data_IF_592137099254
#
_entry.id   IF_592137099254
#
_cell.length_a   1.000
_cell.length_b   1.000
_cell.length_c   1.000
_cell.angle_alpha   90.00
_cell.angle_beta   90.00
_cell.angle_gamma   90.00
#
_symmetry.space_group_name_H-M   'P 1'
#
loop_
_entity.id
_entity.type
_entity.pdbx_description
1 polymer ?
#
# COMPACT_ATOMS: atom_id res chain seq x y z
N UNK A 1 2.45 12.68 -9.46
CA UNK A 1 1.27 13.79 -9.10
C UNK A 1 1.17 13.43 -7.31
N UNK A 2 1.29 12.82 -6.60
CA UNK A 2 1.30 12.46 -5.06
C UNK A 2 2.15 13.54 -4.11
N UNK A 3 3.24 14.21 -4.40
CA UNK A 3 3.47 14.98 -3.57
C UNK A 3 3.27 16.30 -4.22
N UNK A 4 2.98 16.90 -5.12
CA UNK A 4 2.40 18.04 -5.74
C UNK A 4 1.23 18.33 -5.45
N UNK A 5 0.36 17.37 -5.32
CA UNK A 5 -1.08 18.06 -4.66
C UNK A 5 -0.82 18.07 -2.96
N UNK A 6 -0.56 16.99 -3.00
CA UNK A 6 -0.20 16.84 -0.78
C UNK A 6 0.83 18.60 -0.63
N UNK A 7 2.19 18.61 -1.25
CA UNK A 7 2.30 20.26 -1.23
C UNK A 7 1.78 21.14 -1.70
N UNK A 8 0.87 21.54 -2.48
CA UNK A 8 0.18 22.55 -2.69
C UNK A 8 -1.23 22.55 -2.06
N UNK A 9 -1.58 21.74 -1.51
CA UNK A 9 -2.78 22.07 -0.10
C UNK A 9 -1.65 22.57 0.97
N UNK A 10 -0.77 21.78 1.32
CA UNK A 10 -0.35 22.32 2.18
C UNK A 10 0.33 23.84 2.38
N UNK A 11 0.85 24.28 0.94
CA UNK A 11 1.27 25.58 0.97
C UNK A 11 -0.04 26.71 1.06
N UNK A 12 -1.37 26.42 -0.09
CA UNK A 12 -2.69 26.78 0.56
C UNK A 12 -2.83 27.03 2.04
N UNK A 13 -2.49 26.44 2.59
CA UNK A 13 -3.23 26.17 4.35
C UNK A 13 -2.03 27.20 5.03
N UNK A 14 -0.54 27.25 5.06
CA UNK A 14 0.39 27.65 5.02
C UNK A 14 -0.06 29.32 4.80
N UNK A 15 -0.17 29.52 3.79
CA UNK A 15 -0.66 30.95 3.45
C UNK A 15 -1.90 31.48 4.51
N UNK A 16 -2.57 30.90 4.30
CA UNK A 16 -4.18 31.21 5.18
C UNK A 16 -3.42 31.20 6.75
N UNK A 17 -2.37 30.77 7.24
CA UNK A 17 -2.31 30.38 8.59
C UNK A 17 -1.28 31.86 8.51
N UNK A 18 -0.38 32.17 7.92
CA UNK A 18 0.67 33.59 7.90
C UNK A 18 -0.37 34.87 7.55
N UNK A 19 -1.62 34.58 7.06
CA UNK A 19 -2.43 35.88 7.07
C UNK A 19 -3.49 36.17 7.89
N UNK A 20 -3.20 34.97 8.59
CA UNK A 20 -4.47 35.01 10.24
C UNK A 20 -5.37 34.81 10.12
N UNK A 21 -6.29 33.92 9.08
CA UNK A 21 -7.49 33.25 8.49
C UNK A 21 -7.30 32.28 9.25
N UNK A 22 -6.48 31.49 9.60
CA UNK A 22 -6.24 29.74 10.36
C UNK A 22 -5.30 30.25 11.30
N UNK A 23 -5.60 29.28 12.33
CA UNK A 23 -4.86 28.87 13.31
C UNK A 23 -4.30 27.47 13.55
N UNK A 24 -3.33 27.24 14.10
CA UNK A 24 -2.71 25.75 14.12
C UNK A 24 -1.35 25.85 12.75
N UNK A 25 -1.15 24.32 12.89
CA UNK A 25 0.16 23.97 12.39
C UNK A 25 -0.23 22.88 11.45
N UNK A 26 0.43 23.31 10.06
CA UNK A 26 0.31 22.59 8.73
C UNK A 26 1.83 21.14 8.54
N UNK A 27 1.90 20.13 8.49
CA UNK A 27 2.85 19.72 8.10
C UNK A 27 2.53 19.00 7.01
N UNK A 28 3.44 18.58 5.62
CA UNK A 28 3.38 17.76 4.83
C UNK A 28 4.86 16.92 4.69
N UNK A 29 4.81 16.10 4.85
CA UNK A 29 5.33 14.52 5.26
C UNK A 29 6.09 14.10 3.79
N UNK A 30 6.89 14.13 3.54
CA UNK A 30 7.68 13.08 2.05
C UNK A 30 7.88 11.81 2.26
N UNK A 31 6.87 10.75 1.92
CA UNK A 31 6.97 9.78 2.62
C UNK A 31 7.48 8.84 1.22
N UNK A 32 8.84 8.33 1.06
CA UNK A 32 9.34 7.28 0.22
C UNK A 32 9.17 5.95 0.34
N UNK A 33 9.21 5.57 -0.69
CA UNK A 33 9.38 3.66 -0.40
C UNK A 33 8.00 2.88 -0.07
N UNK A 34 6.79 4.11 -0.42
CA UNK A 34 5.55 3.18 0.13
C UNK A 34 5.53 1.69 -0.95
N UNK A 35 5.87 1.59 -1.96
CA UNK A 35 5.86 0.55 -2.65
C UNK A 35 6.75 -0.53 -2.59
N UNK A 36 6.93 -0.91 -0.76
CA UNK A 36 7.61 -1.91 -0.73
C UNK A 36 8.34 -2.24 0.30
N UNK A 37 8.89 -0.73 0.61
CA UNK A 37 9.66 -0.47 1.42
C UNK A 37 9.50 -0.14 2.84
N UNK A 38 7.86 0.23 2.93
CA UNK A 38 7.15 0.66 3.90
C UNK A 38 7.47 1.97 5.12
N UNK A 39 7.89 3.10 4.15
CA UNK A 39 8.89 4.30 4.80
C UNK A 39 8.07 4.84 6.09
N UNK A 40 6.29 4.82 5.46
CA UNK A 40 5.71 5.53 6.46
C UNK A 40 5.39 4.74 8.32
N UNK A 41 5.89 3.25 7.87
CA UNK A 41 6.24 2.70 9.52
C UNK A 41 7.65 3.11 10.21
N UNK A 42 8.28 3.12 9.10
CA UNK A 42 9.60 4.18 10.21
C UNK A 42 9.84 5.47 10.07
N UNK A 43 9.05 6.48 9.78
CA UNK A 43 8.20 7.55 9.99
C UNK A 43 7.40 7.60 11.83
N UNK A 44 6.45 6.69 11.96
CA UNK A 44 5.70 6.18 13.03
C UNK A 44 6.56 5.74 14.20
N UNK A 45 7.44 4.53 13.50
CA UNK A 45 8.27 4.58 14.73
C UNK A 45 9.15 5.47 15.13
N UNK A 46 10.08 6.68 14.30
CA UNK A 46 10.33 7.66 14.77
C UNK A 46 10.05 8.73 15.66
N UNK A 47 8.73 8.43 16.11
CA UNK A 47 7.36 9.05 15.96
C UNK A 47 7.20 10.61 15.92
N UNK A 48 7.47 10.66 14.28
CA UNK A 48 6.82 12.00 13.58
C UNK A 48 5.91 12.60 13.78
N UNK A 49 4.83 11.11 14.04
CA UNK A 49 3.58 11.42 14.30
C UNK A 49 2.77 12.15 15.35
N UNK A 50 3.16 11.83 16.33
CA UNK A 50 3.09 11.79 18.14
C UNK A 50 2.48 12.96 18.38
N UNK A 51 2.80 14.38 17.96
CA UNK A 51 2.32 15.27 18.03
C UNK A 51 1.31 15.96 16.98
N UNK A 52 0.73 15.23 16.22
CA UNK A 52 -0.20 15.27 15.03
C UNK A 52 -1.90 14.89 15.54
N UNK A 53 -2.51 15.92 15.36
CA UNK A 53 -4.19 15.51 15.62
C UNK A 53 -4.76 14.77 14.73
N UNK A 54 -4.21 14.80 13.43
CA UNK A 54 -5.01 14.22 12.31
C UNK A 54 -4.16 13.98 11.08
N UNK A 55 -4.70 13.21 10.47
CA UNK A 55 -3.97 13.15 9.30
C UNK A 55 -4.77 12.90 7.49
N UNK A 56 -4.36 13.25 6.71
CA UNK A 56 -5.00 13.30 5.60
C UNK A 56 -3.94 12.62 4.22
N UNK A 57 -4.43 11.83 3.45
CA UNK A 57 -3.91 11.38 2.61
C UNK A 57 -4.31 10.86 1.53
N UNK A 58 -3.55 11.08 0.00
CA UNK A 58 -4.67 10.80 -1.83
C UNK A 58 -4.11 9.70 -2.13
N UNK A 59 -4.70 9.13 -3.54
CA UNK A 59 -4.00 8.58 -4.30
C UNK A 59 -4.61 8.50 -5.51
N UNK A 60 -3.98 9.00 -6.53
CA UNK A 60 -4.55 9.09 -8.02
C UNK A 60 -4.87 7.36 -8.38
N UNK A 61 -6.29 7.56 -9.02
CA UNK A 61 -7.13 6.69 -9.23
C UNK A 61 -7.96 6.46 -10.53
N UNK A 62 -8.25 5.56 -11.01
CA UNK A 62 -9.54 5.52 -12.32
C UNK A 62 -10.54 6.64 -12.47
N UNK A 63 -10.62 6.83 -10.58
CA UNK A 63 -12.47 7.36 -10.44
C UNK A 63 -11.90 7.98 -8.96
N UNK A 64 -12.95 8.99 -8.45
CA UNK A 64 -13.04 9.84 -7.08
C UNK A 64 -14.00 8.87 -6.60
N UNK A 65 -13.10 8.47 -5.14
CA UNK A 65 -13.89 8.13 -4.30
C UNK A 65 -13.27 8.32 -2.48
N UNK A 66 -13.95 8.27 -1.63
CA UNK A 66 -13.80 8.81 0.12
C UNK A 66 -14.60 7.89 0.38
N UNK A 67 -14.68 7.56 1.82
CA UNK A 67 -15.12 6.62 2.59
C UNK A 67 -13.79 6.30 3.82
N UNK A 68 -14.92 5.62 4.72
CA UNK A 68 -14.05 5.22 6.07
C UNK A 68 -13.65 3.72 5.66
N UNK A 69 -13.06 3.43 4.24
CA UNK A 69 -12.38 2.06 4.30
C UNK A 69 -11.00 1.82 4.88
N UNK A 70 -11.01 0.51 4.78
CA UNK A 70 -9.75 -0.53 5.44
C UNK A 70 -8.99 -0.98 3.96
N UNK A 71 -7.86 -1.56 4.03
CA UNK A 71 -7.16 -2.02 3.22
C UNK A 71 -6.18 -3.64 4.19
N UNK A 72 -5.72 -4.62 3.56
CA UNK A 72 -5.42 -5.54 4.04
C UNK A 72 -3.77 -4.71 4.74
N UNK A 73 -3.45 -5.83 5.96
CA UNK A 73 -2.23 -5.87 6.42
C UNK A 73 -1.21 -6.86 5.50
N UNK A 74 0.30 -6.45 5.35
CA UNK A 74 0.84 -7.35 4.80
C UNK A 74 2.22 -7.35 5.70
N UNK A 75 2.09 -8.47 5.46
CA UNK A 75 4.40 -9.17 5.58
C UNK A 75 4.91 -9.11 4.36
N UNK A 76 6.09 -9.03 4.34
CA UNK A 76 7.07 -8.97 3.12
C UNK A 76 8.31 -10.37 3.88
N UNK A 77 8.50 -10.82 2.85
CA UNK A 77 10.11 -12.30 3.08
C UNK A 77 10.19 -12.59 2.33
N UNK A 78 12.21 -12.73 2.10
CA UNK A 78 12.72 -13.25 0.94
C UNK A 78 13.25 -14.56 1.82
N UNK A 79 12.67 -15.47 1.17
CA UNK A 79 14.08 -17.06 1.45
C UNK A 79 14.69 -17.21 0.46
N UNK A 80 16.12 -17.24 0.73
CA UNK A 80 16.91 -18.04 -0.48
C UNK A 80 17.23 -19.08 0.68
N UNK A 81 17.41 -20.10 -0.12
CA UNK A 81 18.21 -21.28 0.10
C UNK A 81 19.65 -21.35 -0.43
N UNK A 82 20.18 -21.89 0.23
CA UNK A 82 22.13 -22.32 -0.53
C UNK A 82 21.94 -23.64 -0.09
N UNK A 83 22.57 -24.55 -1.48
CA UNK A 83 22.10 -25.47 -1.54
C UNK A 83 24.39 -25.80 -2.07
N UNK A 84 24.14 -27.06 -2.86
CA UNK A 84 25.57 -27.32 -3.30
C UNK A 84 25.41 -27.50 -4.87
N UNK A 85 26.48 -27.09 -6.00
CA UNK A 85 26.18 -27.45 -7.18
C UNK A 85 26.96 -28.40 -7.65
N UNK A 86 26.60 -29.02 -8.60
CA UNK A 86 26.80 -30.37 -9.38
C UNK A 86 26.57 -30.77 -10.67
N UNK A 87 27.51 -31.43 -11.11
CA UNK A 87 26.62 -31.72 -12.69
C UNK A 87 25.24 -32.84 -12.38
N UNK A 88 24.43 -32.41 -13.16
CA UNK A 88 23.22 -32.88 -13.22
C UNK A 88 22.96 -34.13 -13.64
N UNK A 89 23.51 -34.46 -14.46
CA UNK A 89 23.73 -35.31 -15.32
C UNK A 89 25.01 -36.73 -14.92
N UNK A 90 26.12 -36.14 -14.46
CA UNK A 90 27.41 -36.43 -14.29
C UNK A 90 27.60 -37.30 -12.85
N UNK A 91 27.41 -36.18 -11.69
CA UNK A 91 27.57 -36.55 -10.65
C UNK A 91 26.35 -35.77 -9.52
N UNK A 92 25.14 -36.40 -9.60
CA UNK A 92 23.61 -35.82 -9.09
C UNK A 92 23.64 -36.04 -7.82
N UNK A 93 24.25 -37.13 -7.08
CA UNK A 93 24.40 -37.36 -5.80
C UNK A 93 25.20 -36.29 -4.98
N UNK A 94 26.23 -35.56 -5.77
CA UNK A 94 27.03 -34.67 -5.22
C UNK A 94 26.59 -33.02 -5.13
N UNK A 95 25.28 -33.08 -5.59
CA UNK A 95 23.97 -31.92 -5.43
C UNK A 95 23.55 -31.72 -4.30
N UNK A 96 23.13 -30.74 -3.96
CA UNK A 96 21.87 -30.21 -2.98
C UNK A 96 21.30 -29.08 -4.07
N UNK A 97 19.80 -29.21 -4.44
CA UNK A 97 19.25 -28.47 -5.01
C UNK A 97 18.49 -26.87 -4.45
N UNK A 98 19.18 -26.33 -4.37
CA UNK A 98 18.40 -24.92 -4.16
C UNK A 98 16.98 -24.67 -4.41
N UNK A 99 16.91 -25.10 -5.42
CA UNK A 99 15.76 -24.73 -6.21
C UNK A 99 14.86 -25.33 -5.71
N UNK A 100 15.04 -26.97 -5.54
CA UNK A 100 13.83 -28.05 -5.08
C UNK A 100 13.28 -27.28 -3.96
N UNK A 101 14.51 -26.61 -3.27
CA UNK A 101 13.99 -25.92 -1.79
C UNK A 101 13.02 -25.32 -1.85
N UNK A 102 13.10 -24.56 -3.01
CA UNK A 102 12.24 -23.41 -3.47
C UNK A 102 10.63 -23.42 -4.14
N UNK A 103 10.88 -25.15 -4.75
CA UNK A 103 9.58 -25.43 -5.04
C UNK A 103 8.96 -26.45 -4.37
N UNK A 104 9.55 -26.84 -3.16
CA UNK A 104 8.62 -27.95 -1.66
C UNK A 104 8.32 -26.34 -0.89
N UNK A 105 9.11 -25.28 -0.49
CA UNK A 105 8.64 -24.44 0.08
C UNK A 105 7.30 -23.64 -0.58
N UNK A 106 7.25 -23.67 -1.83
CA UNK A 106 6.17 -22.68 -2.24
C UNK A 106 4.53 -24.10 -2.41
N UNK A 107 4.89 -25.21 -2.82
CA UNK A 107 4.26 -26.33 -2.65
C UNK A 107 3.62 -26.61 -1.10
N UNK A 108 4.25 -26.37 -0.28
CA UNK A 108 4.15 -26.16 1.46
C UNK A 108 3.10 -25.04 1.83
N UNK A 109 3.40 -24.06 0.93
CA UNK A 109 2.79 -23.01 1.23
C UNK A 109 1.62 -22.88 0.20
N UNK A 110 1.09 -23.19 -0.48
CA UNK A 110 -0.08 -23.98 -1.29
C UNK A 110 -0.92 -24.63 -0.21
N UNK A 111 -0.84 -25.69 -0.09
CA UNK A 111 -1.38 -26.29 1.06
C UNK A 111 -1.61 -25.81 2.52
N UNK A 112 -0.50 -24.80 2.83
CA UNK A 112 -1.10 -24.41 4.09
C UNK A 112 -2.52 -23.33 3.42
N UNK A 113 -2.37 -22.57 2.46
CA UNK A 113 -3.89 -21.91 2.14
C UNK A 113 -5.10 -22.32 2.26
N UNK A 114 -5.23 -23.76 2.46
CA UNK A 114 -6.59 -24.34 2.76
C UNK A 114 -6.71 -24.53 3.97
N UNK A 115 -5.77 -24.25 5.20
CA UNK A 115 -5.97 -24.14 6.69
C UNK A 115 -5.75 -22.50 7.14
N UNK A 116 -5.88 -21.50 6.28
CA UNK A 116 -6.02 -20.20 6.76
C UNK A 116 -7.45 -19.81 6.83
N UNK A 117 -7.57 -18.53 7.97
CA UNK A 117 -8.85 -17.45 7.61
C UNK A 117 -8.74 -17.04 6.50
N UNK A 118 -10.37 -17.46 6.02
CA UNK A 118 -10.77 -15.86 4.85
C UNK A 118 -10.21 -14.88 4.62
N UNK A 119 -9.94 -14.16 3.27
CA UNK A 119 -9.70 -12.95 2.88
C UNK A 119 -8.15 -13.48 3.01
N UNK A 120 -7.33 -14.56 3.68
CA UNK A 120 -5.72 -14.58 3.78
C UNK A 120 -5.26 -14.39 2.13
N UNK A 121 -4.32 -13.86 1.55
CA UNK A 121 -3.28 -14.17 0.56
C UNK A 121 -2.18 -14.10 0.85
N UNK A 122 -1.39 -15.44 -0.09
CA UNK A 122 -0.52 -15.81 -0.08
C UNK A 122 0.13 -15.75 -0.82
N UNK A 123 0.92 -14.82 -1.61
CA UNK A 123 1.89 -14.44 -2.79
C UNK A 123 2.82 -15.07 -2.90
N UNK A 124 3.51 -15.19 -4.31
CA UNK A 124 4.80 -15.54 -4.71
C UNK A 124 5.41 -14.93 -5.91
N UNK A 125 6.81 -14.97 -5.57
CA UNK A 125 7.49 -15.15 -7.45
C UNK A 125 8.88 -15.72 -6.97
N UNK A 126 9.18 -16.64 -7.56
CA UNK A 126 10.64 -16.82 -7.43
C UNK A 126 11.28 -15.79 -8.03
N UNK A 127 12.27 -15.45 -7.65
CA UNK A 127 13.53 -14.09 -7.93
C UNK A 127 14.64 -14.72 -8.60
N UNK A 128 14.94 -15.72 -8.12
CA UNK A 128 16.70 -16.80 -8.72
C UNK A 128 16.13 -18.15 -8.71
N UNK A 129 16.35 -18.88 -9.43
CA UNK A 129 16.29 -20.41 -9.83
C UNK A 129 17.48 -21.05 -10.46
N UNK A 130 18.73 -20.69 -10.34
CA UNK A 130 19.89 -21.07 -11.03
C UNK A 130 19.81 -20.83 -12.86
N UNK A 131 20.66 -21.02 -13.22
CA UNK A 131 21.41 -20.38 -14.81
C UNK A 131 21.01 -21.40 -15.84
N UNK A 132 21.46 -23.00 -15.36
CA UNK A 132 21.33 -24.21 -16.48
C UNK A 132 21.08 -25.58 -16.23
N UNK A 133 20.21 -25.91 -17.04
CA UNK A 133 19.42 -27.27 -16.27
C UNK A 133 20.81 -28.49 -16.12
N UNK A 134 21.51 -28.05 -16.86
CA UNK A 134 22.73 -29.40 -16.50
C UNK A 134 23.27 -29.33 -15.25
N UNK A 135 22.97 -27.71 -14.68
CA UNK A 135 23.91 -27.58 -13.20
C UNK A 135 23.28 -27.69 -12.45
N UNK A 136 23.30 -28.23 -10.90
CA UNK A 136 22.00 -28.20 -9.78
C UNK A 136 22.58 -26.53 -9.28
N UNK A 137 21.40 -25.97 -8.92
CA UNK A 137 21.81 -24.85 -8.57
C UNK A 137 21.84 -24.50 -6.80
N UNK A 138 23.20 -23.81 -6.70
CA UNK A 138 23.43 -23.50 -5.53
C UNK A 138 22.83 -22.36 -4.91
N UNK A 139 22.16 -21.79 -5.04
CA UNK A 139 21.23 -20.89 -4.83
C UNK A 139 20.23 -20.54 -5.30
N UNK A 140 19.19 -20.25 -4.69
CA UNK A 140 17.83 -19.61 -5.03
C UNK A 140 16.89 -18.96 -4.16
N UNK A 141 16.27 -18.04 -4.56
CA UNK A 141 15.22 -17.06 -3.40
C UNK A 141 14.03 -17.03 -4.41
N UNK A 142 13.07 -16.93 -3.39
CA UNK A 142 11.45 -17.02 -3.60
C UNK A 142 11.35 -15.43 -2.32
N UNK A 143 10.16 -15.00 -3.01
CA UNK A 143 9.97 -13.60 -2.43
C UNK A 143 8.33 -13.78 -2.08
N UNK A 144 7.69 -13.90 -0.80
CA UNK A 144 6.43 -13.88 -0.35
C UNK A 144 5.57 -12.74 0.24
N UNK A 145 4.43 -12.56 0.03
CA UNK A 145 3.62 -11.55 0.36
C UNK A 145 2.56 -12.48 1.16
N UNK A 146 2.20 -12.40 2.57
CA UNK A 146 1.00 -12.61 3.23
C UNK A 146 0.70 -11.44 3.51
N UNK A 147 -0.85 -11.81 3.40
CA UNK A 147 -1.77 -10.43 3.56
C UNK A 147 -3.51 -11.27 4.33
N UNK A 148 -3.67 -10.01 4.85
CA UNK A 148 -4.97 -9.84 5.92
C UNK A 148 -5.43 -9.01 6.12
N UNK A 149 -7.06 -8.76 6.04
CA UNK A 149 -7.48 -7.26 7.32
C UNK A 149 -7.08 -7.27 7.98
N UNK A 150 -6.72 -8.52 8.98
CA UNK A 150 -6.27 -7.88 10.30
C UNK A 150 -4.68 -8.67 10.08
N UNK A 151 -4.00 -7.83 11.28
CA UNK A 151 -2.16 -7.30 11.12
C UNK A 151 -2.29 -9.18 12.25
N UNK A 152 -3.13 -8.84 13.07
CA UNK A 152 -2.81 -10.36 14.27
C UNK A 152 -3.05 -11.24 13.38
N UNK A 153 -3.79 -11.47 12.28
CA UNK A 153 -3.70 -12.50 11.82
C UNK A 153 -2.66 -12.76 10.71
N UNK A 154 -1.98 -11.98 10.17
CA UNK A 154 -0.90 -11.87 9.38
C UNK A 154 0.46 -12.55 10.78
N UNK A 155 0.52 -11.75 11.77
CA UNK A 155 1.30 -12.26 12.56
C UNK A 155 1.56 -13.49 13.22
N UNK A 156 -0.06 -14.06 13.63
CA UNK A 156 0.04 -15.61 13.66
C UNK A 156 0.38 -16.32 12.04
N UNK A 157 0.31 -16.29 10.92
CA UNK A 157 0.12 -17.03 9.94
C UNK A 157 1.85 -16.96 9.46
N UNK A 158 2.27 -15.78 9.48
CA UNK A 158 3.90 -15.94 9.29
C UNK A 158 4.78 -16.87 9.48
N UNK A 159 4.93 -17.32 11.07
CA UNK A 159 5.73 -18.41 11.47
C UNK A 159 5.20 -19.83 11.35
N UNK A 160 4.21 -19.77 10.43
CA UNK A 160 3.14 -21.13 9.50
C UNK A 160 3.75 -20.99 8.12
N UNK A 161 4.12 -19.75 7.36
CA UNK A 161 4.71 -19.51 6.43
C UNK A 161 6.24 -19.94 6.32
N UNK A 162 6.60 -19.48 7.23
CA UNK A 162 8.21 -19.67 7.47
C UNK A 162 8.44 -21.35 7.55
N UNK A 163 7.50 -22.20 8.24
CA UNK A 163 7.91 -23.51 8.76
C UNK A 163 7.79 -24.15 7.22
N UNK A 164 6.93 -23.68 6.35
CA UNK A 164 6.92 -24.25 4.90
C UNK A 164 8.65 -23.93 4.06
N UNK A 165 9.19 -22.69 4.47
CA UNK A 165 10.15 -22.85 3.95
C UNK A 165 11.19 -23.52 4.71
N UNK A 166 11.25 -23.68 5.79
CA UNK A 166 11.87 -24.91 6.53
C UNK A 166 11.82 -25.79 6.51
N UNK A 167 10.55 -26.53 6.24
CA UNK A 167 10.38 -28.03 5.22
C UNK A 167 11.49 -27.83 4.02
N UNK A 168 11.33 -27.31 3.15
CA UNK A 168 11.85 -27.17 1.63
C UNK A 168 13.07 -27.39 2.25
N UNK A 169 14.05 -26.64 3.18
CA UNK A 169 15.20 -26.68 3.32
C UNK A 169 15.74 -28.41 3.64
N UNK A 170 15.06 -28.51 4.88
CA UNK A 170 15.59 -30.24 5.49
C UNK A 170 15.31 -31.31 4.47
N UNK A 171 14.24 -31.28 3.51
CA UNK A 171 14.06 -32.21 2.75
C UNK A 171 14.80 -32.27 1.51
N UNK A 172 15.66 -30.80 1.23
CA UNK A 172 16.67 -30.80 0.34
C UNK A 172 18.45 -30.91 0.52
N UNK A 173 18.21 -30.78 2.31
CA UNK A 173 19.53 -30.71 2.36
C UNK A 173 20.20 -29.47 2.84
N UNK A 174 19.23 -28.36 2.53
CA UNK A 174 19.99 -27.03 2.32
C UNK A 174 19.48 -25.94 3.21
N UNK A 175 20.40 -25.19 2.88
CA UNK A 175 20.65 -23.86 4.46
C UNK A 175 19.54 -22.95 3.64
N UNK A 176 18.63 -22.49 4.88
CA UNK A 176 17.48 -21.61 4.55
C UNK A 176 18.30 -20.50 5.50
N UNK A 177 18.02 -19.00 4.65
CA UNK A 177 18.11 -17.89 4.73
C UNK A 177 17.13 -17.33 4.79
N UNK A 178 16.50 -16.87 5.70
CA UNK A 178 15.40 -15.57 6.45
C UNK A 178 15.84 -13.99 6.03
N UNK A 179 15.07 -13.28 5.03
CA UNK A 179 15.23 -11.90 5.13
C UNK A 179 13.92 -11.24 4.99
N UNK A 180 13.80 -11.03 6.62
CA UNK A 180 12.09 -10.20 6.44
C UNK A 180 12.65 -9.20 6.24
N UNK A 181 11.59 -8.14 5.39
CA UNK A 181 11.43 -7.24 4.86
C UNK A 181 10.93 -6.17 5.63
N UNK A 182 9.49 -6.16 6.79
CA UNK A 182 8.66 -5.81 7.33
C UNK A 182 7.48 -5.93 6.68
N UNK A 183 6.51 -5.38 7.41
CA UNK A 183 5.33 -5.55 6.66
C UNK A 183 4.78 -3.45 7.41
N UNK A 184 3.16 -3.69 6.86
CA UNK A 184 3.05 -3.06 7.29
C UNK A 184 1.08 -3.07 7.83
N UNK A 185 0.77 -2.17 8.85
CA UNK A 185 -0.86 -2.46 9.79
C UNK A 185 -2.22 -2.29 8.06
N UNK A 186 -3.30 -3.04 8.59
CA UNK A 186 -4.44 -2.43 8.07
C UNK A 186 -4.99 -0.89 7.93
N UNK A 187 -5.39 -0.27 7.17
CA UNK A 187 -5.71 1.16 7.84
C UNK A 187 -6.95 1.10 8.89
N UNK A 188 -7.09 1.46 10.07
CA UNK A 188 -7.85 2.01 10.73
C UNK A 188 -8.22 2.85 10.28
N UNK A 189 -9.97 2.52 10.09
CA UNK A 189 -10.79 3.89 9.90
C UNK A 189 -11.10 5.00 10.26
N UNK A 190 -11.30 6.09 10.14
CA UNK A 190 -11.86 7.53 10.65
C UNK A 190 -13.20 7.84 9.93
N UNK A 191 -14.36 7.37 10.08
CA UNK A 191 -15.61 7.87 9.63
C UNK A 191 -15.93 9.24 9.71
N UNK A 192 -15.47 10.24 10.66
CA UNK A 192 -15.55 11.80 10.89
C UNK A 192 -14.66 12.14 9.97
N UNK A 193 -13.42 11.96 9.63
CA UNK A 193 -12.45 12.88 8.79
C UNK A 193 -13.05 12.05 7.22
N UNK A 194 -13.38 11.19 7.20
CA UNK A 194 -13.82 10.68 6.14
C UNK A 194 -14.94 11.32 5.79
N UNK A 195 -15.95 11.47 6.24
CA UNK A 195 -16.81 12.15 5.92
C UNK A 195 -16.66 13.85 5.59
N UNK A 196 -15.85 14.94 6.52
CA UNK A 196 -15.26 15.26 6.16
C UNK A 196 -14.70 15.66 4.36
N UNK A 197 -13.76 14.43 4.25
CA UNK A 197 -12.62 14.42 2.86
C UNK A 197 -14.14 14.24 2.21
N UNK A 198 -15.22 13.09 1.94
CA UNK A 198 -16.09 13.12 1.03
C UNK A 198 -16.87 14.17 0.80
N UNK A 199 -17.56 15.08 1.53
CA UNK A 199 -18.14 16.11 1.31
C UNK A 199 -17.16 17.02 0.67
N UNK A 200 -15.70 17.63 0.95
CA UNK A 200 -15.29 18.52 0.43
C UNK A 200 -14.46 17.52 -2.00
N UNK A 201 -14.86 16.20 -1.29
CA UNK A 201 -14.59 16.11 -2.81
C UNK A 201 -15.55 16.04 -3.30
N UNK A 202 -17.30 16.10 -3.47
CA UNK A 202 -17.97 16.05 -4.03
C UNK A 202 -18.22 17.62 -4.19
N UNK A 203 -17.78 19.00 -3.06
CA UNK A 203 -18.31 19.78 -3.74
C UNK A 203 -17.24 20.11 -4.88
N UNK A 204 -16.08 20.01 -4.51
CA UNK A 204 -15.12 20.26 -5.35
C UNK A 204 -14.66 19.41 -6.62
N UNK A 205 -15.71 18.52 -7.23
CA UNK A 205 -15.62 17.65 -8.18
C UNK A 205 -16.26 18.15 -9.33
N UNK A 206 -15.72 18.81 -10.07
CA UNK A 206 -16.56 19.28 -11.68
C UNK A 206 -15.40 19.12 -12.80
N UNK A 207 -14.93 17.44 -12.39
CA UNK A 207 -14.02 17.36 -13.74
C UNK A 207 -14.70 16.65 -14.97
N UNK A 208 -13.92 17.45 -15.71
CA UNK A 208 -14.99 16.97 -17.31
C UNK A 208 -13.85 16.71 -18.38
N UNK A 209 -14.14 16.17 -19.26
CA UNK A 209 -12.93 15.88 -20.64
C UNK A 209 -13.12 16.88 -21.46
N UNK A 210 -12.36 17.43 -22.26
CA UNK A 210 -12.65 18.08 -22.97
C UNK A 210 -12.28 17.41 -24.74
N UNK A 211 -12.78 18.10 -25.12
CA UNK A 211 -12.62 17.11 -26.82
C UNK A 211 -10.81 16.28 -27.14
N UNK A 212 -9.80 17.05 -26.81
CA UNK A 212 -8.30 16.51 -27.11
C UNK A 212 -8.01 15.32 -25.90
N UNK A 213 -9.08 15.44 -24.19
CA UNK A 213 -8.76 14.64 -23.36
C UNK A 213 -9.61 13.53 -23.67
N UNK A 214 -10.92 13.57 -24.50
CA UNK A 214 -12.21 12.53 -25.19
C UNK A 214 -11.44 11.96 -25.67
N UNK A 215 -10.84 12.29 -26.70
CA UNK A 215 -9.94 11.37 -27.91
C UNK A 215 -8.90 10.47 -27.47
N UNK A 216 -7.94 10.98 -26.00
CA UNK A 216 -6.78 10.67 -25.80
C UNK A 216 -7.45 8.97 -24.88
N UNK A 217 -8.71 9.65 -23.90
CA UNK A 217 -9.29 8.75 -23.22
C UNK A 217 -10.04 7.48 -23.99
N UNK A 218 -10.73 7.72 -24.92
CA UNK A 218 -10.83 6.93 -26.13
C UNK A 218 -9.75 5.84 -26.66
N UNK A 219 -8.76 6.18 -27.00
CA UNK A 219 -7.71 5.68 -27.57
C UNK A 219 -7.18 4.51 -26.35
N UNK A 220 -7.45 5.32 -24.82
CA UNK A 220 -6.48 4.43 -24.14
C UNK A 220 -7.54 3.07 -23.76
N UNK A 221 -9.11 3.98 -23.86
CA UNK A 221 -10.10 2.74 -23.64
C UNK A 221 -9.96 1.33 -24.29
N UNK A 222 -9.44 1.69 -25.34
CA UNK A 222 -9.21 0.18 -26.75
C UNK A 222 -8.33 -0.73 -26.29
N UNK A 223 -7.35 -0.21 -25.43
CA UNK A 223 -6.49 -0.81 -24.12
C UNK A 223 -6.44 -1.48 -23.47
N UNK A 224 -8.04 -1.42 -22.99
CA UNK A 224 -8.43 -1.62 -20.93
C UNK A 224 -9.14 -3.22 -21.79
N UNK A 225 -8.57 -4.01 -20.69
CA UNK A 225 -10.03 -5.48 -20.70
C UNK A 225 -11.37 -4.81 -19.69
N UNK A 226 -11.84 -4.07 -19.14
CA UNK A 226 -12.84 -3.57 -18.61
C UNK A 226 -12.71 -2.17 -18.71
N UNK A 227 -13.24 -1.08 -19.88
CA UNK A 227 -13.06 -0.03 -19.78
C UNK A 227 -14.77 0.64 -19.09
N UNK A 228 -14.46 1.72 -18.80
CA UNK A 228 -15.78 2.64 -17.96
C UNK A 228 -16.50 3.39 -18.42
N UNK A 229 -17.50 4.31 -18.75
CA UNK A 229 -18.15 5.90 -19.08
C UNK A 229 -17.12 6.64 -18.68
N UNK A 230 -16.94 7.17 -19.58
CA UNK A 230 -16.25 8.57 -19.23
C UNK A 230 -16.47 9.73 -18.76
N UNK A 231 -18.00 9.89 -18.37
CA UNK A 231 -17.82 10.97 -17.72
C UNK A 231 -18.48 10.17 -16.34
N UNK A 232 -18.13 8.89 -15.54
CA UNK A 232 -17.80 8.82 -14.38
C UNK A 232 -16.70 9.91 -13.52
N UNK A 233 -15.92 10.31 -14.06
CA UNK A 233 -14.71 11.18 -13.36
C UNK A 233 -16.09 12.16 -12.75
N UNK A 234 -17.37 12.92 -13.09
CA UNK A 234 -18.07 13.93 -12.42
C UNK A 234 -18.75 13.06 -11.64
N UNK A 235 -18.72 11.80 -11.29
CA UNK A 235 -19.18 11.33 -9.79
C UNK A 235 -18.02 11.06 -8.81
N UNK A 236 -18.54 10.77 -7.63
CA UNK A 236 -17.63 10.45 -6.13
C UNK A 236 -18.81 9.31 -5.76
N UNK A 237 -17.77 8.50 -5.51
CA UNK A 237 -18.23 6.81 -4.64
C UNK A 237 -17.68 6.95 -3.58
N UNK A 238 -19.03 6.69 -2.62
CA UNK A 238 -18.54 6.32 -1.34
C UNK A 238 -18.25 4.99 -0.98
N UNK A 239 -16.84 4.80 -0.36
CA UNK A 239 -16.76 3.59 -0.15
C UNK A 239 -16.54 3.45 1.32
N UNK A 240 -17.38 3.80 2.18
CA UNK A 240 -17.42 3.76 3.51
C UNK A 240 -17.97 1.85 3.44
N UNK A 241 -16.74 1.66 4.65
CA UNK A 241 -17.27 0.04 5.26
C UNK A 241 -16.48 -0.97 4.25
N UNK A 242 -16.04 -0.33 3.12
CA UNK A 242 -15.48 -1.26 2.28
C UNK A 242 -13.74 -1.76 3.33
N UNK A 243 -12.99 -2.57 2.21
CA UNK A 243 -11.95 -3.46 2.95
C UNK A 243 -11.28 -3.66 1.16
N UNK A 244 -10.58 -2.71 1.08
CA UNK A 244 -9.23 -2.38 -0.04
C UNK A 244 -8.59 -3.88 -0.10
N UNK A 245 -8.04 -4.50 -1.54
CA UNK A 245 -7.55 -5.51 -1.39
C UNK A 245 -6.13 -5.44 -1.48
N UNK A 246 -5.53 -4.02 -1.63
CA UNK A 246 -4.18 -3.57 -1.73
C UNK A 246 -3.92 -3.44 -0.10
N UNK A 247 -2.96 -2.90 -0.41
CA UNK A 247 -2.24 -3.02 1.35
C UNK A 247 -1.09 -1.57 0.83
N UNK A 248 -1.13 -0.66 2.47
CA UNK A 248 -0.34 0.58 2.14
C UNK A 248 0.07 1.12 3.55
N UNK A 249 1.38 1.42 3.91
CA UNK A 249 1.90 1.88 5.16
C UNK A 249 1.41 3.14 5.83
N UNK A 250 0.10 4.41 4.98
CA UNK A 250 -0.50 4.85 5.54
C UNK A 250 -1.41 3.75 6.59
N UNK A 251 -1.42 2.84 6.61
CA UNK A 251 -2.36 1.78 7.75
C UNK A 251 -1.50 2.34 9.26
N UNK A 252 -0.12 1.90 9.23
CA UNK A 252 1.04 1.88 10.27
C UNK A 252 0.29 3.71 10.79
N UNK A 253 0.39 4.90 9.95
CA UNK A 253 0.13 6.13 10.81
C UNK A 253 -1.16 6.19 11.20
N UNK A 254 -2.32 5.30 10.58
CA UNK A 254 -3.74 5.07 10.85
C UNK A 254 -3.93 4.62 12.06
N UNK A 255 -2.82 3.57 12.93
CA UNK A 255 -3.18 3.19 14.06
C UNK A 255 -2.57 4.09 15.18
N UNK A 256 -1.66 5.42 14.84
CA UNK A 256 -1.63 6.65 16.20
C UNK A 256 -2.06 7.55 15.80
N UNK A 257 -2.28 8.13 14.82
CA UNK A 257 -3.67 9.15 14.69
C UNK A 257 -4.85 8.96 13.65
N UNK A 258 -5.59 9.41 14.10
CA UNK A 258 -6.80 9.37 13.12
C UNK A 258 -6.64 9.79 11.88
N UNK A 259 -7.00 8.99 10.95
CA UNK A 259 -6.44 9.40 9.47
C UNK A 259 -7.36 9.04 8.19
N UNK A 260 -8.17 9.96 6.96
CA UNK A 260 -8.37 9.37 6.11
C UNK A 260 -7.76 9.63 4.74
N UNK A 261 -8.55 9.21 3.64
CA UNK A 261 -8.27 9.21 2.43
C UNK A 261 -8.70 9.21 1.48
N UNK A 262 -8.56 9.76 0.28
CA UNK A 262 -9.42 9.84 -0.97
C UNK A 262 -8.72 9.37 -2.12
N UNK A 263 -9.59 9.15 -3.60
CA UNK A 263 -8.97 9.03 -4.36
C UNK A 263 -9.54 9.94 -5.38
N UNK A 264 -8.40 10.58 -6.77
CA UNK A 264 -9.27 11.19 -7.74
C UNK A 264 -8.80 10.45 -8.73
N UNK A 265 -9.75 11.46 -10.00
CA UNK A 265 -9.73 10.37 -11.13
C UNK A 265 -8.24 10.86 -12.40
N UNK A 266 -7.51 10.75 -12.04
CA UNK A 266 -6.10 10.67 -12.71
C UNK A 266 -5.70 10.15 -14.03
N UNK A 267 -6.23 8.71 -14.17
CA UNK A 267 -6.15 7.84 -14.72
C UNK A 267 -7.67 7.60 -15.75
N UNK A 268 -7.51 7.65 -16.98
CA UNK A 268 -8.77 7.22 -18.07
C UNK A 268 -9.47 5.92 -17.12
N UNK A 269 -10.79 6.56 -16.94
CA UNK A 269 -11.50 5.37 -16.51
C UNK A 269 -12.13 3.99 -16.47
N UNK A 270 -11.65 2.99 -15.69
CA UNK A 270 -11.65 1.08 -16.42
C UNK A 270 -9.71 1.00 -16.36
N UNK A 271 -9.10 2.05 -15.72
CA UNK A 271 -7.50 1.87 -15.75
C UNK A 271 -6.95 0.98 -14.48
N UNK A 272 -6.05 0.45 -14.48
CA UNK A 272 -5.76 -0.26 -13.95
C UNK A 272 -4.64 0.00 -12.77
N UNK A 273 -4.28 0.40 -11.46
CA UNK A 273 -3.11 0.62 -10.80
C UNK A 273 -1.83 0.22 -11.91
N UNK A 274 -0.32 0.50 -11.61
CA UNK A 274 0.83 -0.07 -12.06
C UNK A 274 0.90 -0.79 -13.80
N UNK A 275 -0.26 0.21 -14.38
CA UNK A 275 -0.36 0.10 -15.93
C UNK A 275 0.40 0.88 -16.85
N UNK A 276 0.84 0.60 -18.18
CA UNK A 276 1.39 1.66 -18.80
C UNK A 276 0.43 2.85 -18.93
N UNK A 277 -0.91 1.90 -19.24
CA UNK A 277 -2.49 3.14 -19.29
C UNK A 277 -2.15 4.31 -18.26
N UNK A 278 -2.02 3.86 -16.84
CA UNK A 278 -1.52 4.86 -15.90
C UNK A 278 -0.77 5.67 -15.77
N UNK A 279 0.52 5.25 -16.23
CA UNK A 279 1.70 5.90 -16.81
C UNK A 279 1.48 7.31 -17.72
N UNK A 280 0.90 6.61 -19.06
CA UNK A 280 0.28 7.74 -19.53
C UNK A 280 -0.58 8.43 -19.84
N UNK A 281 -1.61 8.56 -18.34
CA UNK A 281 -2.65 9.34 -18.63
C UNK A 281 -2.07 10.69 -17.47
N UNK A 282 -0.88 9.93 -16.39
CA UNK A 282 -0.65 10.43 -15.33
C UNK A 282 0.45 11.88 -15.68
N UNK A 283 0.71 12.02 -17.01
CA UNK A 283 1.98 12.82 -17.30
C UNK A 283 0.67 13.75 -18.18
N UNK A 284 -0.51 13.84 -18.79
CA UNK A 284 -1.52 14.29 -19.55
C UNK A 284 -1.92 15.44 -18.88
N UNK A 285 -2.91 16.13 -19.26
CA UNK A 285 -3.92 16.84 -18.31
C UNK A 285 -4.89 16.73 -17.67
N UNK A 286 -5.26 15.30 -18.12
CA UNK A 286 -6.57 13.97 -17.18
C UNK A 286 -5.83 14.14 -15.95
N UNK A 287 -4.30 13.58 -16.14
CA UNK A 287 -3.79 13.14 -14.62
C UNK A 287 -3.65 14.76 -13.74
N UNK A 288 -3.19 15.79 -13.96
CA UNK A 288 -3.23 17.17 -13.84
C UNK A 288 -4.35 17.62 -13.15
N UNK A 289 -5.74 17.51 -14.12
CA UNK A 289 -6.85 17.77 -13.16
C UNK A 289 -7.33 17.34 -11.98
N UNK A 290 -6.78 15.41 -11.89
CA UNK A 290 -7.15 15.03 -11.36
C UNK A 290 -6.06 15.22 -9.48
N UNK A 291 -5.40 15.60 -9.89
CA UNK A 291 -4.41 16.30 -8.95
C UNK A 291 -4.61 17.35 -8.48
N UNK A 292 -5.17 18.35 -9.01
CA UNK A 292 -5.60 19.39 -9.05
C UNK A 292 -6.67 19.54 -7.91
N UNK A 293 -7.91 19.03 -8.14
CA UNK A 293 -9.06 18.56 -7.63
C UNK A 293 -8.26 17.68 -6.17
N UNK A 294 -7.27 16.93 -5.78
CA UNK A 294 -6.68 16.32 -5.13
C UNK A 294 -6.50 17.55 -4.23
N UNK A 295 -5.37 18.32 -4.74
CA UNK A 295 -4.79 19.49 -3.89
C UNK A 295 -6.19 20.00 -3.18
N UNK A 296 -7.37 20.62 -3.65
CA UNK A 296 -8.51 21.76 -3.03
C UNK A 296 -9.25 20.50 -2.74
N UNK A 297 -9.48 19.69 -2.70
CA UNK A 297 -10.11 18.67 -1.69
C UNK A 297 -9.40 18.62 -0.41
N UNK A 298 -7.94 18.23 -0.39
CA UNK A 298 -7.12 17.97 0.87
C UNK A 298 -7.19 19.54 1.51
N UNK A 299 -6.92 20.55 0.61
CA UNK A 299 -6.70 22.09 0.96
C UNK A 299 -8.31 22.74 1.83
N UNK A 300 -9.00 22.01 1.39
CA UNK A 300 -10.54 22.26 2.17
C UNK A 300 -11.40 21.30 3.39
N UNK A 301 -10.84 20.15 3.35
CA UNK A 301 -10.48 19.54 4.44
C UNK A 301 -9.58 19.75 5.61
N UNK A 302 -8.32 20.34 5.46
CA UNK A 302 -7.81 20.89 6.62
C UNK A 302 -8.22 22.14 6.64
N UNK A 303 -9.13 23.34 6.14
CA UNK A 303 -9.48 24.30 6.79
C UNK A 303 -11.02 24.11 7.13
N UNK A 304 -11.52 23.10 7.20
CA UNK A 304 -12.66 22.19 7.84
C UNK A 304 -12.06 22.22 9.27
N UNK A 305 -10.39 21.21 9.32
CA UNK A 305 -10.37 20.96 10.39
C UNK A 305 -9.82 21.95 11.33
N UNK A 306 -9.23 22.91 11.23
CA UNK A 306 -8.53 23.75 11.51
C UNK A 306 -10.03 25.07 12.31
N UNK A 307 -11.04 25.18 11.35
CA UNK A 307 -12.32 26.29 11.61
C UNK A 307 -13.16 25.45 12.81
N UNK A 308 -13.34 23.77 12.52
CA UNK A 308 -14.46 23.12 13.41
C UNK A 308 -13.84 22.18 13.86
N UNK A 309 -13.16 22.83 15.20
CA UNK A 309 -12.46 22.39 16.04
C UNK A 309 -13.26 21.00 16.87
N UNK A 310 -14.21 20.92 16.84
CA UNK A 310 -15.20 19.37 16.96
C UNK A 310 -15.27 18.39 15.98
N UNK A 311 -14.72 18.64 14.89
CA UNK A 311 -14.29 17.66 14.62
C UNK A 311 -13.13 16.70 14.73
N UNK A 312 -11.97 17.61 14.97
CA UNK A 312 -11.22 16.63 15.22
C UNK A 312 -11.38 16.31 17.16
N UNK A 313 -12.19 16.78 17.75
CA UNK A 313 -12.72 15.92 19.16
C UNK A 313 -13.14 15.01 18.92
N UNK A 314 -14.03 14.97 17.76
CA UNK A 314 -14.94 13.83 17.38
C UNK A 314 -14.05 12.29 16.45
N UNK A 315 -12.80 12.87 15.76
CA UNK A 315 -12.39 11.72 15.49
C UNK A 315 -11.04 10.89 16.28
N UNK A 316 -10.72 11.79 17.33
CA UNK A 316 -10.13 11.12 17.98
C UNK A 316 -10.84 10.47 18.99
N UNK A 317 -11.65 10.47 19.29
CA UNK A 317 -12.77 9.87 20.15
C UNK A 317 -13.32 8.55 19.17
N UNK A 318 -13.48 8.30 18.26
CA UNK A 318 -13.91 7.48 17.11
C UNK A 318 -12.65 6.53 17.13
N UNK A 319 -11.34 7.38 16.63
CA UNK A 319 -9.70 6.44 16.79
C UNK A 319 -9.82 5.57 18.16
N UNK A 320 -10.08 6.40 19.10
CA UNK A 320 -9.72 5.64 20.34
C UNK A 320 -10.85 4.27 20.61
N UNK A 321 -12.18 4.51 20.20
CA UNK A 321 -12.66 3.33 20.31
C UNK A 321 -12.53 2.54 19.38
N UNK A 322 -12.36 2.70 17.84
CA UNK A 322 -11.74 1.80 17.16
C UNK A 322 -10.72 0.71 17.59
N UNK A 323 -9.85 1.64 17.76
CA UNK A 323 -8.70 0.89 18.47
C UNK A 323 -8.89 -0.09 19.75
N UNK A 324 -10.05 0.33 20.48
CA UNK A 324 -10.09 -0.90 21.41
C UNK A 324 -9.64 -1.16 22.43
N UNK A 325 -8.42 -0.60 22.97
CA UNK A 325 -7.28 -0.06 23.92
C UNK A 325 -6.26 -1.04 22.91
N UNK A 326 -6.07 -1.92 21.91
CA UNK A 326 -5.13 -2.20 21.24
C UNK A 326 -4.02 -1.12 21.11
N UNK A 327 -2.49 -1.63 21.50
CA UNK A 327 -1.36 -0.74 21.33
C UNK A 327 -0.91 -0.86 19.35
N UNK A 328 -0.14 -0.25 19.61
CA UNK A 328 -0.21 0.48 18.05
C UNK A 328 1.52 -0.85 18.13
N UNK A 329 1.60 -1.75 17.05
CA UNK A 329 2.96 -2.39 16.89
C UNK A 329 3.32 -2.45 15.87
N UNK A 330 4.31 -2.54 15.15
CA UNK A 330 4.84 -2.17 13.73
C UNK A 330 4.63 -3.39 13.65
N UNK A 331 4.61 -4.22 12.04
CA UNK A 331 5.25 -5.42 11.69
C UNK A 331 6.55 -5.10 11.17
N UNK A 332 7.48 -4.70 12.34
CA UNK A 332 8.86 -4.79 12.19
C UNK A 332 9.60 -5.45 13.01
N UNK A 333 10.49 -5.89 12.73
CA UNK A 333 11.46 -6.35 13.96
C UNK A 333 12.24 -5.44 14.49
N UNK A 334 12.36 -5.11 15.60
CA UNK A 334 12.66 -4.31 17.08
C UNK A 334 14.20 -3.23 16.30
N UNK A 335 15.11 -3.99 15.69
CA UNK A 335 16.18 -3.26 15.59
C UNK A 335 16.42 -3.30 13.49
N UNK A 336 14.93 -3.24 12.89
CA UNK A 336 15.24 -3.76 11.47
C UNK A 336 14.94 -2.04 11.17
N UNK A 337 16.84 -2.20 10.50
CA UNK A 337 16.47 -0.60 9.44
C UNK A 337 16.06 -0.48 8.21
N UNK A 338 15.32 0.27 7.66
CA UNK A 338 14.87 0.63 6.31
C UNK A 338 15.58 -0.40 5.40
N UNK A 339 14.64 -1.23 4.76
CA UNK A 339 15.84 -2.13 3.53
C UNK A 339 15.82 -1.09 2.08
N UNK A 340 16.77 -0.59 2.48
CA UNK A 340 17.26 0.37 1.11
C UNK A 340 17.54 0.01 -0.34
N UNK A 341 17.68 -1.98 0.01
CA UNK A 341 18.06 -2.53 -1.00
C UNK A 341 16.75 -3.76 -1.51
N UNK A 342 16.04 -3.37 -1.42
CA UNK A 342 14.69 -4.59 -0.82
C UNK A 342 14.36 -5.00 -2.38
N UNK A 343 14.39 -4.16 -3.43
CA UNK A 343 14.45 -3.94 -5.12
C UNK A 343 15.77 -5.22 -6.02
N UNK A 344 16.99 -4.57 -5.38
CA UNK A 344 17.80 -5.45 -6.00
C UNK A 344 18.11 -6.72 -5.05
#
# INVERSE_FOLDING_TARGET
>A
LFGAASASAAIAIAEQIQNGKLQGTVRFYGCPAEEGGSGKTFLVRAGLFDDCDAALHWHPASKNTAGDSSCLSRAAVKFRFIGRSAHAAGAPEQGRSALDAVELACHASELLREHTPDFTRIHHVIVSGGAAPNVVPDSAEVFFYLRHPKAEIVRELYPRLLKCAQAGALATETKLEERYLGGTMELLPNNRLSDVALANLREFNHLKYDNQQREFAQRIQQTLTKPLPLDIISEVFDTSGEVGKGSTDVGDVSWVIPTAGFTTACFVPGTTSHSWQAVAASGMSIGKQGMQLAAQTMAASVWDLMTQPEILVEAKQEHARRREGRKYEPLLLPEQKPPLDYRN
#
